data_IF_023642773730
#
_entry.id   IF_023642773730
#
_cell.length_a   1.000
_cell.length_b   1.000
_cell.length_c   1.000
_cell.angle_alpha   90.00
_cell.angle_beta   90.00
_cell.angle_gamma   90.00
#
_symmetry.space_group_name_H-M   'P 1'
#
loop_
_entity.id
_entity.type
_entity.pdbx_description
1 polymer ?
#
# COMPACT_ATOMS: atom_id res chain seq x y z
N UNK A 1 41.81 60.71 -21.70
CA UNK A 1 40.37 59.98 -22.74
C UNK A 1 39.04 59.42 -22.15
N UNK A 2 38.02 59.64 -21.41
CA UNK A 2 37.05 59.90 -20.59
C UNK A 2 36.21 58.73 -21.39
N UNK A 3 35.82 57.42 -20.81
CA UNK A 3 34.94 56.49 -21.75
C UNK A 3 33.93 56.56 -20.07
N UNK A 4 32.51 57.25 -20.99
CA UNK A 4 31.78 57.20 -20.08
C UNK A 4 30.54 56.45 -20.46
N UNK A 5 30.40 55.12 -19.46
CA UNK A 5 29.86 53.89 -20.05
C UNK A 5 28.16 54.27 -18.91
N UNK A 6 27.03 54.22 -19.93
CA UNK A 6 25.84 54.95 -19.60
C UNK A 6 25.16 53.29 -19.07
N UNK A 7 24.54 53.64 -17.58
CA UNK A 7 23.45 53.25 -17.16
C UNK A 7 22.35 52.92 -17.54
N UNK A 8 21.98 51.65 -17.93
CA UNK A 8 20.85 51.57 -18.25
C UNK A 8 20.51 50.62 -17.77
N UNK A 9 19.37 51.37 -16.13
CA UNK A 9 18.32 50.22 -16.02
C UNK A 9 17.54 49.21 -16.56
N UNK A 10 17.36 48.41 -16.42
CA UNK A 10 15.81 47.42 -16.69
C UNK A 10 15.60 46.19 -15.50
N UNK A 11 14.48 46.78 -15.01
CA UNK A 11 13.62 46.32 -14.18
C UNK A 11 12.86 44.90 -14.95
N UNK A 12 13.01 43.79 -14.68
CA UNK A 12 12.15 42.66 -14.98
C UNK A 12 11.70 41.77 -13.62
N UNK A 13 11.08 41.70 -13.31
CA UNK A 13 10.36 41.15 -12.28
C UNK A 13 9.44 40.19 -13.13
N UNK A 14 10.66 38.60 -12.94
CA UNK A 14 9.59 37.58 -13.83
C UNK A 14 9.64 36.73 -12.31
N UNK A 15 8.11 37.25 -12.12
CA UNK A 15 7.20 35.76 -11.05
C UNK A 15 7.12 34.54 -11.28
N UNK A 16 8.15 34.15 -11.44
CA UNK A 16 8.17 32.25 -11.57
C UNK A 16 7.12 32.01 -10.41
N UNK A 17 5.90 31.89 -10.62
CA UNK A 17 4.89 30.89 -10.50
C UNK A 17 5.21 29.85 -10.68
N UNK A 18 5.57 29.18 -9.57
CA UNK A 18 6.07 27.64 -9.41
C UNK A 18 4.86 26.74 -8.62
N UNK A 19 4.36 26.51 -10.07
CA UNK A 19 3.15 25.69 -9.51
C UNK A 19 3.52 24.44 -9.09
N UNK A 20 3.51 24.22 -7.83
CA UNK A 20 3.49 22.75 -7.17
C UNK A 20 2.68 22.22 -7.08
N UNK A 21 2.43 21.65 -8.26
CA UNK A 21 1.58 20.33 -8.30
C UNK A 21 1.67 19.35 -7.18
N UNK A 22 1.27 19.71 -6.34
CA UNK A 22 1.02 18.80 -5.73
C UNK A 22 0.04 17.32 -6.01
N UNK A 23 1.06 16.21 -6.53
CA UNK A 23 0.79 14.93 -6.84
C UNK A 23 -0.23 14.49 -5.51
N UNK A 24 -1.07 14.58 -5.13
CA UNK A 24 -1.58 13.89 -4.44
C UNK A 24 -2.31 12.69 -5.16
N UNK A 25 -1.22 11.19 -4.26
CA UNK A 25 -1.27 10.15 -4.34
C UNK A 25 -2.58 9.70 -4.00
N UNK A 26 -3.94 10.06 -4.82
CA UNK A 26 -5.04 9.48 -4.39
C UNK A 26 -4.83 7.56 -3.84
N UNK A 27 -4.39 7.93 -2.97
CA UNK A 27 -4.08 6.55 -2.35
C UNK A 27 -5.33 5.70 -2.25
N UNK A 28 -5.70 4.29 -2.86
CA UNK A 28 -6.92 3.86 -2.95
C UNK A 28 -7.85 3.76 -1.83
N UNK A 29 -8.01 4.40 -1.16
CA UNK A 29 -9.24 4.76 -0.20
C UNK A 29 -9.22 3.02 0.36
N UNK A 30 -9.43 2.32 0.55
CA UNK A 30 -9.92 1.10 0.55
C UNK A 30 -11.55 1.40 1.16
N UNK A 31 -12.34 0.89 0.21
CA UNK A 31 -13.52 0.81 0.43
C UNK A 31 -13.90 0.54 1.75
N UNK A 32 -14.29 1.22 2.25
CA UNK A 32 -15.13 0.84 3.49
C UNK A 32 -15.96 0.20 3.91
N UNK A 33 -16.75 -0.20 2.82
CA UNK A 33 -17.70 -0.78 2.49
C UNK A 33 -18.32 -1.29 2.89
N UNK A 34 -18.26 -2.46 3.80
CA UNK A 34 -18.48 -3.49 4.70
C UNK A 34 -18.71 -3.85 6.31
N UNK A 35 -17.72 -2.77 6.64
CA UNK A 35 -17.63 -2.59 8.18
C UNK A 35 -17.99 -1.61 8.94
N UNK A 36 -19.04 -1.72 9.94
CA UNK A 36 -19.80 -1.33 10.75
C UNK A 36 -19.44 -1.46 12.52
N UNK A 37 -19.73 -0.02 13.07
CA UNK A 37 -19.63 -0.35 14.55
C UNK A 37 -20.34 0.62 15.16
N UNK A 38 -21.33 0.46 15.75
CA UNK A 38 -22.49 1.57 17.19
C UNK A 38 -21.31 2.63 17.14
N UNK A 39 -21.84 3.94 16.96
CA UNK A 39 -21.14 5.09 17.40
C UNK A 39 -19.73 5.53 16.41
N UNK A 40 -19.21 4.49 15.84
CA UNK A 40 -17.71 5.19 14.77
C UNK A 40 -18.47 5.61 13.78
N UNK A 41 -17.73 6.58 13.49
CA UNK A 41 -17.67 7.45 12.12
C UNK A 41 -17.27 7.02 11.29
N UNK A 42 -17.62 7.22 9.51
CA UNK A 42 -16.30 6.80 8.88
C UNK A 42 -14.49 7.46 8.80
N UNK A 43 -14.25 8.24 9.54
CA UNK A 43 -13.21 8.46 9.77
C UNK A 43 -12.24 7.37 10.70
N UNK A 44 -13.11 7.20 11.83
CA UNK A 44 -12.56 5.72 12.64
C UNK A 44 -12.33 4.69 12.39
N UNK A 45 -13.74 4.20 11.00
CA UNK A 45 -13.77 2.91 10.59
C UNK A 45 -12.74 3.27 9.28
N UNK A 46 -12.47 4.14 8.94
CA UNK A 46 -11.00 4.02 7.28
C UNK A 46 -9.99 3.80 8.42
N UNK A 47 -9.67 4.54 9.67
CA UNK A 47 -8.10 4.41 10.47
C UNK A 47 -8.12 2.93 10.79
N UNK A 48 -9.13 2.62 11.21
CA UNK A 48 -8.80 1.25 12.09
C UNK A 48 -8.38 0.27 10.96
N UNK A 49 -9.60 0.28 9.72
CA UNK A 49 -9.25 -0.74 8.34
C UNK A 49 -7.74 -0.58 7.98
N UNK A 50 -7.27 0.80 8.25
CA UNK A 50 -6.21 1.11 7.31
C UNK A 50 -4.66 0.77 8.44
N UNK A 51 -5.11 0.73 9.57
CA UNK A 51 -4.02 -0.46 11.12
C UNK A 51 -4.45 -1.88 10.64
N UNK A 52 -5.78 -2.60 10.93
CA UNK A 52 -6.19 -4.08 10.13
C UNK A 52 -5.29 -4.27 8.91
N UNK A 53 -5.78 -3.69 7.60
CA UNK A 53 -5.18 -3.96 6.81
C UNK A 53 -2.62 -3.99 6.46
N UNK A 54 -2.61 -3.13 7.45
CA UNK A 54 -1.37 -3.11 7.68
C UNK A 54 -0.58 -4.53 8.10
N UNK A 55 -1.86 -4.76 9.16
CA UNK A 55 -1.41 -6.47 9.97
C UNK A 55 -1.55 -7.49 8.84
N UNK A 56 -2.91 -7.73 8.30
CA UNK A 56 -2.86 -8.45 7.45
C UNK A 56 -1.80 -8.28 6.01
N UNK A 57 -1.10 -7.26 5.56
CA UNK A 57 0.08 -7.20 4.99
C UNK A 57 1.14 -7.69 4.99
N UNK A 58 1.48 -7.32 6.48
CA UNK A 58 2.79 -8.00 7.40
C UNK A 58 2.86 -9.37 7.48
N UNK A 59 1.33 -9.92 7.57
CA UNK A 59 1.14 -11.47 7.58
C UNK A 59 1.48 -11.96 6.15
N UNK A 60 0.84 -11.27 4.93
CA UNK A 60 0.90 -11.55 3.95
C UNK A 60 2.59 -12.02 3.68
N UNK A 61 2.92 -10.76 3.91
CA UNK A 61 4.62 -11.35 3.81
C UNK A 61 5.22 -11.65 4.26
N UNK A 62 4.97 -11.83 5.47
CA UNK A 62 5.91 -13.57 6.36
C UNK A 62 5.53 -14.34 5.24
N UNK A 63 4.52 -14.61 5.19
CA UNK A 63 4.04 -16.21 4.40
C UNK A 63 4.77 -16.00 3.32
N UNK A 64 4.84 -15.09 2.74
CA UNK A 64 5.80 -14.98 1.15
C UNK A 64 7.17 -15.50 1.26
N UNK A 65 7.47 -15.20 2.35
CA UNK A 65 9.39 -15.02 3.04
C UNK A 65 9.68 -16.55 3.17
N UNK A 66 8.24 -17.13 3.56
CA UNK A 66 8.71 -18.52 4.81
C UNK A 66 8.46 -19.31 3.34
N UNK A 67 7.73 -19.29 1.97
CA UNK A 67 7.58 -19.66 0.91
C UNK A 67 8.79 -19.50 -0.35
N UNK A 68 9.50 -18.73 -0.14
CA UNK A 68 10.13 -18.41 -0.76
C UNK A 68 11.61 -19.50 0.10
N UNK A 69 11.62 -19.05 1.41
CA UNK A 69 13.21 -19.86 1.92
C UNK A 69 13.02 -21.55 1.66
N UNK A 70 11.52 -21.70 1.63
CA UNK A 70 11.17 -23.04 1.02
C UNK A 70 11.39 -23.84 -0.21
N UNK A 71 11.21 -22.87 -1.09
CA UNK A 71 12.05 -23.11 -2.51
C UNK A 71 12.66 -23.29 -2.63
N UNK A 72 14.22 -22.05 -1.89
CA UNK A 72 14.96 -22.05 -1.87
C UNK A 72 15.65 -23.08 -1.47
N UNK A 73 15.24 -24.23 -0.35
CA UNK A 73 15.72 -25.02 -0.17
C UNK A 73 15.55 -26.51 -0.78
N UNK A 74 14.39 -26.50 -1.40
CA UNK A 74 13.88 -27.69 -2.47
C UNK A 74 14.92 -27.42 -3.43
N UNK A 75 15.67 -26.26 -3.85
CA UNK A 75 16.51 -26.81 -4.94
C UNK A 75 15.93 -26.57 -6.35
N UNK A 76 17.00 -26.24 -7.66
CA UNK A 76 16.46 -25.87 -8.84
C UNK A 76 15.84 -27.32 -9.46
N UNK A 77 16.31 -28.30 -9.13
CA UNK A 77 15.40 -29.90 -9.76
C UNK A 77 13.57 -29.61 -9.43
N UNK A 78 13.34 -28.94 -8.16
CA UNK A 78 11.81 -28.89 -8.28
C UNK A 78 11.03 -28.14 -8.57
N UNK A 79 12.22 -27.11 -9.39
CA UNK A 79 11.42 -26.19 -10.80
C UNK A 79 11.34 -26.81 -11.94
N UNK A 80 12.23 -27.88 -11.90
CA UNK A 80 11.55 -28.40 -13.55
C UNK A 80 10.39 -29.22 -13.77
N UNK A 81 9.71 -29.72 -12.81
CA UNK A 81 8.81 -30.68 -12.85
C UNK A 81 7.59 -29.99 -13.40
N UNK A 82 7.20 -29.13 -14.09
CA UNK A 82 6.15 -28.35 -14.54
C UNK A 82 4.89 -28.33 -13.38
N UNK A 83 5.18 -28.72 -12.11
CA UNK A 83 3.97 -28.51 -11.17
C UNK A 83 3.90 -27.56 -10.54
N UNK A 84 4.95 -26.86 -10.81
CA UNK A 84 5.33 -25.70 -9.80
C UNK A 84 3.97 -24.54 -10.03
N UNK A 85 3.53 -24.12 -11.27
CA UNK A 85 2.50 -23.29 -11.47
C UNK A 85 1.23 -23.38 -10.77
N UNK A 86 0.77 -24.67 -10.41
CA UNK A 86 -0.20 -25.19 -9.49
C UNK A 86 0.07 -24.85 -8.13
N UNK A 87 1.48 -25.23 -7.91
CA UNK A 87 1.60 -25.03 -6.33
C UNK A 87 2.06 -24.08 -6.22
N UNK A 88 2.63 -22.61 -6.90
CA UNK A 88 2.75 -21.56 -6.56
C UNK A 88 1.53 -20.66 -6.43
N UNK A 89 0.07 -21.06 -7.69
CA UNK A 89 -0.69 -20.56 -7.06
C UNK A 89 -1.52 -21.05 -5.34
N UNK A 90 -1.53 -22.34 -5.67
CA UNK A 90 -1.76 -22.95 -4.09
C UNK A 90 -1.35 -21.85 -2.99
N UNK A 91 -0.23 -21.66 -2.84
CA UNK A 91 0.32 -21.54 -1.46
C UNK A 91 0.33 -19.49 -2.00
N UNK A 92 -0.18 -18.78 -3.05
CA UNK A 92 -0.62 -17.49 -3.14
C UNK A 92 -2.04 -17.94 -2.55
N UNK A 93 -2.50 -18.18 -2.98
CA UNK A 93 -4.49 -18.28 -2.43
C UNK A 93 -4.35 -18.73 -1.06
N UNK A 94 -3.70 -19.87 -0.44
CA UNK A 94 -3.45 -19.60 0.98
C UNK A 94 -2.75 -18.68 2.07
N UNK A 95 -1.80 -17.79 1.38
CA UNK A 95 -1.25 -16.99 2.02
C UNK A 95 -2.39 -15.63 2.08
N UNK A 96 -3.18 -15.36 0.67
CA UNK A 96 -3.99 -14.32 0.66
C UNK A 96 -5.42 -14.85 1.49
N UNK A 97 -5.87 -16.31 1.77
CA UNK A 97 -6.76 -16.58 2.91
C UNK A 97 -6.42 -16.11 4.14
N UNK A 98 -5.13 -16.60 4.63
CA UNK A 98 -4.68 -16.09 5.97
C UNK A 98 -4.36 -14.66 6.62
N UNK A 99 -4.45 -13.29 5.39
CA UNK A 99 -4.60 -11.96 5.84
C UNK A 99 -5.71 -11.95 6.06
N UNK A 100 -6.33 -12.64 4.70
CA UNK A 100 -7.69 -11.86 4.89
C UNK A 100 -8.47 -12.14 6.37
N UNK A 101 -7.91 -13.37 6.96
CA UNK A 101 -8.34 -14.04 8.35
C UNK A 101 -7.93 -12.87 9.07
N UNK A 102 -6.79 -12.62 9.11
CA UNK A 102 -5.73 -11.34 9.94
C UNK A 102 -6.76 -9.90 9.86
N UNK A 103 -7.10 -9.41 8.76
CA UNK A 103 -8.04 -8.51 8.70
C UNK A 103 -9.32 -8.30 9.78
N UNK A 104 -9.84 -10.08 8.63
CA UNK A 104 -11.21 -10.05 9.42
C UNK A 104 -11.25 -10.00 11.33
N UNK A 105 -10.14 -10.89 11.51
CA UNK A 105 -9.82 -11.03 12.92
C UNK A 105 -10.04 -9.43 13.75
N UNK A 106 -8.71 -9.12 13.26
CA UNK A 106 -8.18 -7.52 13.76
C UNK A 106 -10.00 -6.77 14.09
N UNK A 107 -10.01 -6.24 12.70
CA UNK A 107 -11.60 -5.55 12.53
C UNK A 107 -12.75 -6.36 13.78
N UNK A 108 -12.55 -7.51 13.78
CA UNK A 108 -13.82 -7.82 15.03
C UNK A 108 -13.47 -7.91 16.60
N UNK A 109 -11.87 -7.79 16.41
CA UNK A 109 -11.38 -7.52 17.66
C UNK A 109 -11.39 -6.37 18.45
N UNK A 110 -11.50 -5.11 16.70
CA UNK A 110 -11.81 -3.76 17.83
C UNK A 110 -13.41 -3.72 17.75
N UNK A 111 -14.66 -4.72 17.19
CA UNK A 111 -16.04 -4.49 17.76
C UNK A 111 -16.61 -4.18 16.59
N UNK A 112 -16.00 -4.00 15.49
CA UNK A 112 -16.73 -3.95 14.31
C UNK A 112 -17.28 -5.36 13.44
N UNK A 113 -18.36 -5.21 13.06
CA UNK A 113 -18.98 -6.51 12.16
C UNK A 113 -19.04 -5.83 10.87
N UNK A 114 -19.39 -7.05 9.75
CA UNK A 114 -19.42 -6.74 8.48
C UNK A 114 -21.18 -6.56 8.29
N UNK A 115 -21.29 -5.75 7.52
CA UNK A 115 -22.98 -5.93 6.86
C UNK A 115 -22.89 -6.78 5.85
N UNK A 116 -24.19 -7.69 5.99
CA UNK A 116 -24.55 -8.98 5.15
C UNK A 116 -24.57 -8.49 3.58
#
# INVERSE_FOLDING_TARGET
MIIRIPRRALSTAGAALGSLLLTVCAGQTPTATNWVKSGADDQTITRELADCNAQANAALANEQGINADINATLGRNWQLGGTQTIEAQSMRRQASGYADQVLNNCMRAKGFSKEG
#
